data_IF_527373424956
#
_entry.id   IF_527373424956
#
_cell.length_a   1.000
_cell.length_b   1.000
_cell.length_c   1.000
_cell.angle_alpha   90.00
_cell.angle_beta   90.00
_cell.angle_gamma   90.00
#
_symmetry.space_group_name_H-M   'P 1'
#
loop_
_entity.id
_entity.type
_entity.pdbx_description
1 polymer ?
#
# COMPACT_ATOMS: atom_id res chain seq x y z
N UNK A 1 -7.86 -13.36 -26.86
CA UNK A 1 -6.99 -13.96 -25.40
C UNK A 1 -7.10 -12.88 -24.75
N UNK A 2 -7.15 -13.72 -23.21
CA UNK A 2 -7.77 -13.30 -22.07
C UNK A 2 -6.81 -13.43 -20.75
N UNK A 3 -6.31 -11.96 -20.34
CA UNK A 3 -5.72 -12.12 -18.48
C UNK A 3 -5.94 -11.96 -18.02
N UNK A 4 -6.56 -13.48 -17.14
CA UNK A 4 -7.50 -13.53 -15.95
C UNK A 4 -7.09 -12.71 -15.12
N UNK A 5 -5.66 -13.03 -14.51
CA UNK A 5 -5.08 -12.29 -13.37
C UNK A 5 -4.76 -10.82 -13.28
N UNK A 6 -4.73 -10.29 -14.79
CA UNK A 6 -4.75 -8.87 -15.27
C UNK A 6 -6.08 -8.52 -14.85
N UNK A 7 -7.20 -9.15 -15.56
CA UNK A 7 -8.69 -8.29 -15.09
C UNK A 7 -9.15 -8.64 -13.75
N UNK A 8 -8.58 -9.63 -12.74
CA UNK A 8 -8.74 -9.68 -11.31
C UNK A 8 -8.40 -8.32 -10.92
N UNK A 9 -7.05 -8.32 -10.70
CA UNK A 9 -6.47 -7.27 -10.44
C UNK A 9 -6.92 -5.82 -10.53
N UNK A 10 -7.30 -5.48 -12.09
CA UNK A 10 -8.24 -4.32 -12.26
C UNK A 10 -9.36 -4.20 -11.62
N UNK A 11 -10.27 -5.31 -10.99
CA UNK A 11 -11.30 -5.29 -10.33
C UNK A 11 -11.63 -4.44 -8.93
N UNK A 12 -12.80 -3.92 -8.96
CA UNK A 12 -13.46 -2.68 -8.39
C UNK A 12 -12.96 -3.32 -6.66
N UNK A 13 -13.29 -4.22 -6.22
CA UNK A 13 -13.57 -4.58 -5.22
C UNK A 13 -11.79 -4.99 -4.20
N UNK A 14 -10.99 -6.34 -5.50
CA UNK A 14 -9.74 -5.71 -5.42
C UNK A 14 -8.86 -4.83 -4.96
N UNK A 15 -9.02 -3.46 -5.56
CA UNK A 15 -8.62 -2.13 -5.41
C UNK A 15 -9.37 -0.87 -4.49
N UNK A 16 -10.26 -1.72 -3.93
CA UNK A 16 -10.81 -0.90 -2.57
C UNK A 16 -10.35 -1.12 -1.65
N UNK A 17 -10.31 -0.01 -1.02
CA UNK A 17 -9.32 -0.06 0.79
C UNK A 17 -10.41 -1.10 1.75
N UNK A 18 -11.76 -1.26 0.74
CA UNK A 18 -12.88 -1.33 2.41
C UNK A 18 -13.14 -2.79 1.90
N UNK A 19 -12.53 -3.46 0.48
CA UNK A 19 -13.15 -4.35 0.12
C UNK A 19 -12.44 -5.50 -0.36
N UNK A 20 -10.89 -5.38 -0.25
CA UNK A 20 -10.03 -6.39 -0.76
C UNK A 20 -9.79 -7.27 0.22
N UNK A 21 -9.98 -7.21 1.42
CA UNK A 21 -10.03 -8.34 2.45
C UNK A 21 -10.98 -9.54 2.10
N UNK A 22 -12.79 -9.26 1.94
CA UNK A 22 -13.67 -9.64 1.73
C UNK A 22 -13.17 -10.31 0.26
N UNK A 23 -12.67 -9.65 -0.93
CA UNK A 23 -12.38 -10.24 -2.22
C UNK A 23 -10.91 -11.38 -2.60
N UNK A 24 -10.20 -10.92 -1.16
CA UNK A 24 -8.80 -12.05 -0.93
C UNK A 24 -9.70 -13.53 -0.63
N UNK A 25 -10.64 -13.28 0.44
CA UNK A 25 -11.30 -14.22 1.31
C UNK A 25 -11.79 -15.24 0.38
N UNK A 26 -12.60 -14.66 -0.39
CA UNK A 26 -13.53 -15.02 -1.87
C UNK A 26 -12.50 -16.35 -2.83
N UNK A 27 -11.27 -15.61 -2.92
CA UNK A 27 -10.36 -16.51 -3.84
C UNK A 27 -9.55 -17.86 -2.77
N UNK A 28 -9.08 -18.69 -3.92
CA UNK A 28 -8.56 -19.44 -3.66
C UNK A 28 -7.32 -19.82 -3.92
N UNK A 29 -6.27 -20.74 -3.97
CA UNK A 29 -5.09 -21.16 -4.60
C UNK A 29 -5.30 -21.66 -5.78
N UNK A 30 -6.42 -22.88 -5.95
CA UNK A 30 -6.95 -23.66 -6.58
C UNK A 30 -7.06 -22.65 -8.15
N UNK A 31 -7.81 -21.34 -7.90
CA UNK A 31 -8.78 -20.60 -8.75
C UNK A 31 -7.48 -19.94 -9.63
N UNK A 32 -6.71 -19.11 -8.68
CA UNK A 32 -5.48 -18.52 -9.28
C UNK A 32 -4.55 -19.30 -10.01
N UNK A 33 -4.43 -20.67 -9.17
CA UNK A 33 -3.33 -21.79 -10.63
C UNK A 33 -4.47 -21.82 -11.96
N UNK A 34 -5.70 -21.70 -12.04
CA UNK A 34 -6.39 -21.84 -12.87
C UNK A 34 -5.87 -20.53 -13.85
N UNK A 35 -6.03 -19.66 -13.72
CA UNK A 35 -6.06 -17.60 -13.97
C UNK A 35 -4.80 -18.43 -14.61
N UNK A 36 -3.67 -18.36 -13.26
CA UNK A 36 -2.16 -18.73 -13.63
C UNK A 36 -1.61 -19.30 -14.87
N UNK A 37 -2.52 -20.74 -15.35
CA UNK A 37 -1.95 -21.25 -16.49
C UNK A 37 -2.19 -20.82 -17.74
N UNK A 38 -3.79 -20.25 -17.79
CA UNK A 38 -4.14 -19.41 -18.98
C UNK A 38 -3.18 -18.08 -19.25
N UNK A 39 -2.83 -16.93 -18.09
CA UNK A 39 -1.36 -16.20 -18.23
C UNK A 39 -1.06 -16.71 -19.03
N UNK A 40 0.00 -17.92 -18.58
CA UNK A 40 0.91 -18.34 -19.35
C UNK A 40 0.80 -18.81 -20.65
N UNK A 41 -0.50 -19.29 -20.96
CA UNK A 41 -0.71 -19.66 -22.17
C UNK A 41 -0.99 -18.37 -23.10
N UNK A 42 -1.37 -17.54 -22.22
CA UNK A 42 -1.18 -16.03 -22.93
C UNK A 42 -0.23 -15.20 -22.99
N UNK A 43 0.55 -15.79 -22.83
CA UNK A 43 1.96 -14.77 -22.51
C UNK A 43 2.23 -14.10 -23.81
N UNK A 44 2.60 -12.97 -23.73
CA UNK A 44 2.94 -12.05 -24.69
C UNK A 44 4.63 -12.41 -24.87
N UNK A 45 4.98 -12.87 -26.15
CA UNK A 45 6.33 -13.27 -26.39
C UNK A 45 7.44 -11.60 -26.93
N UNK A 46 7.76 -11.82 -26.48
CA UNK A 46 8.86 -10.10 -26.82
C UNK A 46 9.55 -10.92 -27.78
N UNK A 47 10.86 -11.68 -27.46
CA UNK A 47 11.31 -11.98 -28.83
C UNK A 47 10.62 -12.72 -29.86
N UNK A 48 9.37 -12.68 -30.26
CA UNK A 48 8.88 -12.56 -31.67
C UNK A 48 8.65 -11.24 -32.33
N UNK A 49 8.82 -10.18 -31.30
CA UNK A 49 9.52 -8.76 -31.93
C UNK A 49 10.48 -8.71 -32.05
N UNK A 50 11.60 -9.62 -32.08
CA UNK A 50 12.41 -9.04 -32.19
C UNK A 50 13.56 -8.25 -30.99
N UNK A 51 12.92 -8.12 -29.96
CA UNK A 51 12.83 -7.39 -28.62
C UNK A 51 13.56 -8.33 -27.34
N UNK A 52 14.92 -7.57 -26.79
CA UNK A 52 15.02 -8.31 -25.46
C UNK A 52 14.52 -8.03 -24.65
N UNK A 53 14.01 -8.42 -23.16
CA UNK A 53 13.60 -8.41 -21.77
C UNK A 53 14.81 -7.42 -20.94
N UNK A 54 15.86 -8.21 -21.18
CA UNK A 54 17.15 -7.36 -20.44
C UNK A 54 17.59 -6.27 -21.28
N UNK A 55 17.33 -4.73 -20.95
CA UNK A 55 17.96 -3.64 -21.91
C UNK A 55 19.29 -3.39 -21.52
N UNK A 56 20.50 -2.99 -21.85
CA UNK A 56 21.64 -2.32 -21.80
C UNK A 56 21.19 -0.99 -21.52
N UNK A 57 20.64 -0.09 -19.71
CA UNK A 57 20.55 1.15 -19.59
C UNK A 57 22.09 2.26 -19.58
N UNK A 58 21.68 3.05 -19.62
CA UNK A 58 22.55 4.19 -19.64
C UNK A 58 22.75 4.50 -18.27
N UNK A 59 21.82 3.92 -17.26
CA UNK A 59 21.78 4.71 -16.17
C UNK A 59 20.65 5.75 -15.81
N UNK A 60 20.53 6.12 -16.70
CA UNK A 60 19.03 7.70 -17.07
C UNK A 60 17.69 6.73 -17.08
N UNK A 61 17.22 7.20 -16.04
CA UNK A 61 15.82 6.89 -16.58
C UNK A 61 15.13 7.59 -17.88
N UNK A 62 13.95 6.58 -18.38
CA UNK A 62 13.92 7.02 -19.73
C UNK A 62 12.67 8.65 -19.42
N UNK A 63 12.07 8.64 -18.17
CA UNK A 63 11.50 9.62 -17.72
C UNK A 63 12.26 10.74 -16.58
N UNK A 64 11.59 11.87 -17.22
CA UNK A 64 12.14 13.21 -16.36
C UNK A 64 11.71 12.73 -15.15
N UNK A 65 11.90 13.64 -14.08
CA UNK A 65 11.29 13.92 -12.66
C UNK A 65 10.16 13.95 -13.00
N UNK A 66 9.18 13.18 -12.61
CA UNK A 66 7.79 13.52 -12.55
C UNK A 66 7.08 12.95 -11.28
N UNK A 67 6.32 13.39 -10.53
CA UNK A 67 5.35 12.80 -8.97
C UNK A 67 5.02 11.68 -9.08
N UNK A 68 4.54 11.10 -10.63
CA UNK A 68 3.94 9.96 -10.70
C UNK A 68 5.10 8.60 -11.11
N UNK A 69 6.03 8.86 -11.18
CA UNK A 69 6.70 7.70 -11.66
C UNK A 69 8.27 7.75 -10.44
N UNK A 70 8.06 7.88 -9.56
CA UNK A 70 9.03 7.56 -8.82
C UNK A 70 9.07 6.64 -8.24
N UNK A 71 8.56 5.23 -9.02
CA UNK A 71 8.54 3.88 -8.80
C UNK A 71 10.00 3.75 -10.14
N UNK A 72 10.04 4.13 -11.56
CA UNK A 72 11.25 4.12 -12.17
C UNK A 72 12.37 4.33 -11.79
N UNK A 73 12.14 5.44 -10.76
CA UNK A 73 13.68 6.11 -10.50
C UNK A 73 14.06 5.76 -9.34
N UNK A 74 13.19 4.83 -8.43
CA UNK A 74 14.00 4.45 -7.10
C UNK A 74 14.59 2.84 -7.71
N UNK A 75 13.55 2.52 -8.88
CA UNK A 75 13.95 1.08 -9.36
C UNK A 75 15.49 1.67 -10.22
N UNK A 76 15.54 2.23 -10.65
CA UNK A 76 16.82 2.96 -11.49
C UNK A 76 18.09 3.11 -10.08
N UNK A 77 17.74 4.25 -9.27
CA UNK A 77 18.91 3.95 -7.69
C UNK A 77 18.97 2.63 -7.51
N UNK A 78 17.81 1.96 -7.07
CA UNK A 78 18.43 0.52 -6.86
C UNK A 78 19.41 -0.13 -7.31
N UNK A 79 19.08 -0.64 -8.76
CA UNK A 79 19.64 -1.29 -9.70
C UNK A 79 21.20 -0.60 -9.77
N UNK A 80 21.05 0.74 -9.81
CA UNK A 80 22.56 1.20 -10.02
C UNK A 80 23.34 1.33 -8.67
N UNK A 81 22.92 1.59 -7.30
CA UNK A 81 23.59 1.14 -6.04
C UNK A 81 24.34 -0.30 -6.15
N UNK A 82 23.23 -1.40 -6.75
CA UNK A 82 24.37 -2.68 -6.27
C UNK A 82 25.00 -2.97 -7.64
N UNK A 83 24.72 -2.45 -8.71
CA UNK A 83 25.98 -2.45 -9.65
C UNK A 83 27.12 -1.37 -9.51
N UNK A 84 27.23 -0.31 -9.01
CA UNK A 84 28.09 0.18 -8.54
C UNK A 84 29.23 -0.58 -7.19
N UNK A 85 28.31 -0.89 -6.18
CA UNK A 85 29.10 -1.54 -5.49
C UNK A 85 29.28 -3.27 -5.63
N UNK A 86 28.67 -3.69 -6.41
CA UNK A 86 29.01 -5.25 -6.67
C UNK A 86 28.08 -5.86 -5.45
N UNK A 87 27.29 -5.59 -5.26
CA UNK A 87 26.57 -6.20 -4.11
C UNK A 87 25.28 -6.68 -4.52
N UNK A 88 24.60 -7.43 -4.05
CA UNK A 88 23.47 -8.16 -3.88
C UNK A 88 22.71 -7.13 -2.73
N UNK A 89 21.30 -7.70 -2.57
CA UNK A 89 20.75 -7.23 -1.29
C UNK A 89 20.47 -8.24 -0.37
N UNK A 90 20.74 -8.25 0.53
CA UNK A 90 20.57 -9.32 1.61
C UNK A 90 19.20 -9.41 1.87
N UNK A 91 18.33 -10.82 1.70
CA UNK A 91 17.52 -10.85 2.36
C UNK A 91 16.75 -11.20 3.68
N UNK A 92 15.71 -11.13 4.16
CA UNK A 92 15.54 -11.32 5.31
C UNK A 92 16.13 -12.74 6.45
N UNK A 93 15.94 -13.02 7.27
CA UNK A 93 15.72 -14.22 8.30
C UNK A 93 17.38 -15.32 7.37
N UNK A 94 18.27 -14.61 6.77
CA UNK A 94 19.35 -15.43 6.36
C UNK A 94 18.75 -16.18 4.87
N UNK A 95 17.80 -15.84 4.45
CA UNK A 95 17.26 -16.61 3.29
C UNK A 95 17.57 -16.30 1.94
N UNK A 96 18.91 -15.36 1.96
CA UNK A 96 19.69 -15.81 0.59
C UNK A 96 19.57 -13.68 0.49
N UNK A 97 20.22 -13.69 -0.72
CA UNK A 97 20.24 -12.54 -1.39
C UNK A 97 19.80 -12.14 -2.89
N UNK A 98 19.42 -11.21 -3.44
CA UNK A 98 18.80 -10.85 -4.46
C UNK A 98 19.99 -9.96 -4.99
N UNK A 99 20.17 -10.42 -6.25
CA UNK A 99 20.60 -9.77 -7.38
C UNK A 99 20.06 -9.59 -8.55
N UNK A 100 19.76 -7.80 -8.92
CA UNK A 100 19.40 -6.96 -9.52
C UNK A 100 19.98 -7.07 -10.93
N UNK A 101 18.90 -7.63 -11.74
CA UNK A 101 19.08 -7.74 -13.42
C UNK A 101 18.90 -6.27 -14.39
N UNK A 102 17.96 -6.27 -13.82
CA UNK A 102 16.99 -4.55 -14.71
C UNK A 102 15.32 -4.12 -14.01
N UNK A 103 15.52 -2.94 -14.44
CA UNK A 103 14.50 -2.64 -13.85
C UNK A 103 13.05 -2.27 -15.10
N UNK A 104 12.04 -1.35 -14.66
CA UNK A 104 11.29 -1.34 -15.59
C UNK A 104 10.86 -2.52 -16.78
N UNK A 105 11.09 -3.51 -16.73
CA UNK A 105 11.18 -4.91 -17.96
C UNK A 105 9.70 -4.73 -18.27
N UNK A 106 10.20 -4.69 -20.09
CA UNK A 106 9.39 -4.64 -20.84
C UNK A 106 8.68 -6.27 -20.84
N UNK A 107 7.73 -6.55 -21.19
CA UNK A 107 7.13 -8.11 -21.09
C UNK A 107 6.14 -8.56 -22.37
N UNK A 108 5.89 -7.26 -23.07
CA UNK A 108 5.16 -6.95 -24.17
C UNK A 108 5.50 -6.39 -25.28
N UNK A 109 5.44 -6.75 -26.67
CA UNK A 109 5.90 -5.60 -27.62
C UNK A 109 5.40 -4.33 -28.04
N UNK A 110 5.99 -3.53 -28.82
CA UNK A 110 5.65 -2.33 -28.62
C UNK A 110 4.18 -1.20 -29.32
N UNK A 111 3.74 -2.37 -29.32
CA UNK A 111 2.12 -1.87 -29.72
C UNK A 111 1.29 -1.84 -28.54
N UNK A 112 0.90 -0.48 -27.80
CA UNK A 112 0.50 0.06 -26.62
C UNK A 112 -0.60 -0.35 -26.65
N UNK A 113 -1.70 -0.30 -27.86
CA UNK A 113 -3.03 -0.66 -28.05
C UNK A 113 -3.45 -2.04 -28.50
N UNK A 114 -2.56 -2.64 -28.38
CA UNK A 114 -2.84 -4.41 -28.58
C UNK A 114 -3.77 -4.45 -27.93
N UNK A 115 -5.41 -5.05 -28.13
CA UNK A 115 -6.53 -5.54 -27.42
C UNK A 115 -6.03 -7.02 -26.68
N UNK A 116 -5.44 -7.91 -27.43
CA UNK A 116 -4.93 -8.99 -26.47
C UNK A 116 -3.75 -9.13 -25.24
N UNK A 117 -3.06 -7.67 -25.64
CA UNK A 117 -1.95 -7.39 -24.21
C UNK A 117 -2.34 -6.20 -23.55
N UNK A 118 -3.69 -5.56 -23.55
CA UNK A 118 -4.34 -4.64 -22.53
C UNK A 118 -4.34 -4.94 -21.47
N UNK A 119 -3.45 -3.78 -20.39
CA UNK A 119 -3.59 -4.05 -18.94
C UNK A 119 -2.45 -4.64 -18.54
N UNK A 120 -1.32 -5.50 -19.25
CA UNK A 120 -0.34 -6.11 -19.28
C UNK A 120 0.51 -4.56 -18.66
N UNK A 121 1.53 -4.46 -17.56
CA UNK A 121 2.18 -3.40 -16.92
C UNK A 121 3.74 -3.78 -17.25
N UNK A 122 4.89 -3.57 -16.33
CA UNK A 122 5.73 -3.85 -17.03
C UNK A 122 6.55 -4.51 -15.78
N UNK A 123 7.31 -5.48 -15.52
CA UNK A 123 7.62 -5.94 -14.17
C UNK A 123 8.61 -4.55 -13.97
N UNK A 124 8.42 -4.17 -12.59
CA UNK A 124 9.54 -3.39 -11.93
C UNK A 124 10.59 -3.58 -11.48
N UNK A 125 11.31 -4.91 -11.04
CA UNK A 125 12.31 -5.09 -11.36
C UNK A 125 12.14 -6.52 -11.35
N UNK A 126 13.52 -6.81 -11.79
CA UNK A 126 13.81 -8.72 -12.54
C UNK A 126 15.05 -8.95 -11.44
N UNK A 127 15.19 -9.92 -11.00
CA UNK A 127 16.38 -10.34 -10.38
C UNK A 127 16.81 -11.36 -10.29
N UNK A 128 18.02 -11.81 -9.63
CA UNK A 128 17.97 -13.59 -9.18
C UNK A 128 18.14 -13.92 -7.77
N UNK A 129 17.56 -14.86 -6.93
CA UNK A 129 17.74 -15.40 -5.88
C UNK A 129 19.15 -16.07 -5.63
N UNK A 130 20.08 -15.98 -4.69
CA UNK A 130 20.98 -16.73 -4.53
C UNK A 130 21.77 -16.95 -6.15
N UNK A 131 21.93 -15.85 -7.18
CA UNK A 131 22.02 -15.67 -8.26
C UNK A 131 21.62 -16.70 -9.47
N UNK A 132 20.66 -17.70 -9.07
CA UNK A 132 20.15 -18.70 -9.50
C UNK A 132 18.66 -18.45 -10.31
N UNK A 133 17.79 -18.38 -8.53
CA UNK A 133 16.80 -18.39 -9.34
C UNK A 133 15.86 -17.03 -9.55
N UNK A 134 14.94 -16.95 -10.61
CA UNK A 134 14.51 -15.88 -11.45
C UNK A 134 13.62 -15.22 -9.95
N UNK A 135 13.94 -14.00 -10.44
CA UNK A 135 13.21 -13.22 -8.87
C UNK A 135 12.23 -11.79 -9.64
N UNK A 136 10.34 -12.04 -9.66
CA UNK A 136 9.56 -11.01 -10.31
C UNK A 136 9.42 -10.49 -8.99
N UNK A 137 9.85 -8.43 -8.96
CA UNK A 137 9.45 -7.42 -7.91
C UNK A 137 8.58 -6.90 -8.35
N UNK A 138 7.68 -6.49 -7.70
CA UNK A 138 6.57 -5.86 -7.61
C UNK A 138 6.94 -4.44 -6.82
N UNK A 139 6.69 -3.22 -7.15
CA UNK A 139 7.18 -2.44 -5.97
C UNK A 139 6.28 -1.18 -5.86
N UNK A 140 6.29 -1.16 -4.22
CA UNK A 140 5.08 0.12 -4.24
C UNK A 140 5.76 1.32 -3.39
N UNK A 141 6.11 2.31 -3.42
CA UNK A 141 7.10 2.84 -2.56
C UNK A 141 6.19 4.54 -1.94
N UNK A 142 5.85 4.67 -1.24
CA UNK A 142 4.96 5.89 -0.11
C UNK A 142 6.09 6.48 0.50
N UNK A 143 6.30 7.54 0.24
CA UNK A 143 7.39 8.80 0.79
C UNK A 143 6.87 8.52 2.66
N UNK A 144 7.69 8.44 3.45
CA UNK A 144 7.57 8.79 4.73
C UNK A 144 6.73 9.81 5.64
N UNK A 145 6.48 11.01 5.13
CA UNK A 145 5.53 12.10 5.49
C UNK A 145 4.10 11.94 4.79
N UNK A 146 3.70 10.61 3.93
CA UNK A 146 2.79 10.57 3.11
C UNK A 146 1.52 10.26 4.20
N UNK A 147 0.40 10.98 4.03
CA UNK A 147 -0.83 10.21 4.90
C UNK A 147 -1.79 9.12 3.68
N UNK A 148 -1.76 8.93 2.66
CA UNK A 148 -2.54 7.82 2.16
C UNK A 148 -1.15 6.82 0.84
N UNK A 149 -2.03 5.76 0.84
CA UNK A 149 -1.35 5.22 -0.13
C UNK A 149 -1.78 5.77 -1.81
N UNK A 150 -1.27 5.40 -2.71
CA UNK A 150 -2.00 5.51 -3.75
C UNK A 150 -3.67 5.14 -3.93
N UNK A 151 -4.23 5.79 -5.34
CA UNK A 151 -6.01 5.24 -5.37
C UNK A 151 -5.75 3.50 -5.37
N UNK A 152 -6.41 2.48 -5.53
CA UNK A 152 -6.33 1.13 -6.14
C UNK A 152 -5.02 0.73 -5.76
N UNK A 153 -3.74 0.98 -4.77
CA UNK A 153 -3.13 0.02 -4.72
C UNK A 153 -3.01 -0.28 -3.34
N UNK A 154 -4.05 -1.84 -3.39
CA UNK A 154 -4.21 -2.26 -2.09
C UNK A 154 -2.93 -3.51 -2.58
N UNK A 155 -2.73 -3.88 -1.00
CA UNK A 155 -1.89 -5.40 -1.32
C UNK A 155 -2.28 -6.48 -2.16
N UNK A 156 -3.78 -6.88 -2.16
CA UNK A 156 -4.07 -7.55 -3.08
C UNK A 156 -3.95 -7.45 -4.34
N UNK A 157 -4.04 -5.91 -4.75
CA UNK A 157 -4.27 -5.96 -6.35
C UNK A 157 -2.66 -5.77 -6.68
N UNK A 158 -1.68 -5.53 -5.86
CA UNK A 158 -0.29 -5.75 -6.17
C UNK A 158 0.04 -7.39 -6.37
N UNK A 159 -0.76 -8.27 -5.45
CA UNK A 159 -0.09 -9.61 -5.60
C UNK A 159 -0.74 -10.42 -6.63
N UNK A 160 -1.94 -10.29 -7.10
CA UNK A 160 -2.63 -10.55 -8.64
C UNK A 160 -1.84 -9.99 -9.98
N UNK A 161 -1.65 -8.84 -9.66
CA UNK A 161 -0.21 -7.55 -10.83
C UNK A 161 0.96 -8.41 -10.86
N UNK A 162 1.35 -9.05 -9.54
CA UNK A 162 2.69 -9.53 -9.38
C UNK A 162 2.35 -10.80 -10.20
N UNK A 163 1.41 -12.26 -10.13
CA UNK A 163 1.21 -13.06 -10.15
C UNK A 163 0.68 -13.32 -11.85
N UNK A 164 0.13 -12.19 -11.62
CA UNK A 164 0.28 -12.22 -13.29
C UNK A 164 1.91 -11.68 -14.48
N UNK A 165 2.39 -11.12 -13.88
CA UNK A 165 3.55 -10.86 -13.97
C UNK A 165 4.58 -11.82 -14.06
N UNK A 166 4.56 -12.74 -12.82
CA UNK A 166 5.11 -14.01 -12.72
C UNK A 166 4.94 -15.35 -13.73
N UNK A 167 3.31 -15.61 -14.20
CA UNK A 167 3.33 -16.01 -15.20
C UNK A 167 3.62 -16.32 -16.56
N UNK A 168 3.87 -14.61 -16.73
CA UNK A 168 4.68 -14.69 -18.23
C UNK A 168 5.90 -14.81 -18.21
N UNK A 169 6.68 -14.00 -16.75
CA UNK A 169 7.60 -14.47 -16.66
C UNK A 169 8.37 -15.96 -17.01
N UNK A 170 7.21 -16.82 -16.20
CA UNK A 170 7.26 -18.31 -16.51
C UNK A 170 7.39 -18.74 -17.50
N UNK A 171 6.37 -18.39 -18.55
CA UNK A 171 6.30 -18.48 -20.04
C UNK A 171 7.08 -18.09 -20.79
N UNK A 172 8.09 -17.29 -20.67
CA UNK A 172 9.20 -16.56 -21.18
C UNK A 172 10.77 -16.72 -20.78
N UNK A 173 10.65 -17.68 -19.70
CA UNK A 173 12.04 -18.06 -18.68
C UNK A 173 13.27 -18.33 -19.53
N UNK A 174 12.96 -19.33 -20.55
CA UNK A 174 14.03 -19.69 -21.65
C UNK A 174 15.05 -18.96 -21.88
N UNK A 175 13.90 -17.87 -22.74
CA UNK A 175 14.75 -16.42 -23.16
C UNK A 175 15.54 -15.66 -22.40
N UNK A 176 14.55 -15.27 -20.91
CA UNK A 176 15.31 -14.83 -20.13
C UNK A 176 16.59 -14.95 -19.57
N UNK A 177 16.64 -16.47 -19.71
CA UNK A 177 17.63 -17.61 -19.14
C UNK A 177 18.98 -17.02 -20.36
N UNK A 178 18.49 -17.21 -21.06
CA UNK A 178 19.64 -17.05 -22.30
C UNK A 178 20.28 -15.60 -22.33
N UNK A 179 19.32 -14.37 -22.10
CA UNK A 179 20.11 -13.32 -22.28
C UNK A 179 20.90 -12.64 -21.05
N UNK A 180 20.30 -13.18 -19.49
CA UNK A 180 21.18 -13.97 -18.36
C UNK A 180 22.15 -14.48 -18.48
N UNK A 181 22.36 -15.23 -19.12
CA UNK A 181 23.89 -15.97 -19.51
C UNK A 181 24.65 -14.96 -20.37
N UNK A 182 24.06 -14.61 -21.19
CA UNK A 182 24.74 -13.53 -22.43
C UNK A 182 25.50 -12.48 -21.45
N UNK A 183 24.76 -12.11 -20.35
CA UNK A 183 25.22 -10.51 -20.21
C UNK A 183 25.78 -10.47 -18.91
N UNK A 184 24.85 -10.91 -18.09
CA UNK A 184 25.45 -11.60 -16.71
C UNK A 184 27.11 -12.87 -16.41
N UNK A 185 26.94 -13.71 -17.65
CA UNK A 185 27.40 -15.31 -17.37
C UNK A 185 26.83 -15.88 -16.24
N UNK A 186 25.29 -15.48 -15.74
CA UNK A 186 24.86 -16.49 -14.99
C UNK A 186 23.81 -16.98 -14.94
N UNK A 187 23.49 -18.69 -14.62
CA UNK A 187 22.87 -19.64 -15.04
C UNK A 187 21.19 -19.03 -14.47
N UNK A 188 20.64 -19.47 -15.08
CA UNK A 188 19.05 -19.32 -14.13
C UNK A 188 18.58 -20.66 -14.24
N UNK A 189 18.44 -20.98 -12.60
CA UNK A 189 17.43 -22.28 -11.93
C UNK A 189 16.08 -22.94 -13.11
N UNK A 190 16.18 -23.88 -13.58
CA UNK A 190 14.93 -24.14 -13.75
C UNK A 190 13.65 -24.08 -13.00
N UNK A 191 13.65 -23.98 -11.81
CA UNK A 191 12.68 -23.66 -10.44
C UNK A 191 12.13 -22.59 -11.22
N UNK A 192 10.22 -22.75 -10.87
CA UNK A 192 9.54 -21.31 -10.15
C UNK A 192 10.13 -20.24 -10.31
N UNK A 193 9.76 -18.76 -10.82
CA UNK A 193 10.28 -17.88 -10.43
C UNK A 193 9.93 -17.56 -8.87
N UNK A 194 10.39 -16.90 -7.80
CA UNK A 194 9.78 -16.06 -7.00
C UNK A 194 8.69 -14.67 -7.21
N UNK A 195 7.88 -14.91 -6.28
CA UNK A 195 6.84 -13.50 -6.82
C UNK A 195 7.66 -12.95 -5.06
N UNK A 196 8.12 -11.71 -5.23
CA UNK A 196 8.48 -10.62 -4.27
C UNK A 196 7.91 -8.82 -4.02
N UNK A 197 6.90 -9.35 -2.92
CA UNK A 197 6.05 -7.80 -3.17
C UNK A 197 7.13 -6.48 -2.34
N UNK A 198 7.85 -5.75 -2.69
CA UNK A 198 8.86 -5.10 -2.23
C UNK A 198 7.85 -3.49 -1.93
N UNK A 199 8.04 -3.22 -0.37
CA UNK A 199 7.27 -1.58 -0.20
C UNK A 199 8.28 -1.05 0.76
N UNK A 200 7.37 0.42 0.48
CA UNK A 200 8.57 1.27 1.71
C UNK A 200 7.50 0.67 2.70
N UNK A 201 8.00 0.85 4.38
CA UNK A 201 7.42 1.00 5.35
C UNK A 201 6.33 2.03 5.63
N UNK A 202 6.14 2.41 5.19
CA UNK A 202 5.53 3.17 5.23
C UNK A 202 3.91 3.09 4.48
N UNK A 203 4.52 2.47 3.25
CA UNK A 203 2.80 1.92 2.78
C UNK A 203 1.98 0.90 3.58
N UNK A 204 3.17 -0.45 4.56
CA UNK A 204 2.52 -1.70 5.27
C UNK A 204 2.03 -0.65 6.19
N UNK A 205 2.70 0.36 6.93
CA UNK A 205 1.65 0.79 8.08
C UNK A 205 0.49 1.44 7.44
N UNK A 206 0.71 2.26 6.56
CA UNK A 206 -0.73 2.91 5.99
C UNK A 206 -2.05 2.10 5.41
N UNK A 207 -1.28 0.65 4.69
CA UNK A 207 -2.68 -0.34 4.36
C UNK A 207 -2.84 -0.91 5.95
N UNK A 208 -1.90 -1.44 6.93
CA UNK A 208 -2.41 -1.40 8.32
C UNK A 208 -3.55 -0.45 9.16
N UNK A 209 -3.15 0.75 8.93
CA UNK A 209 -4.11 1.95 9.25
C UNK A 209 -5.02 2.14 8.38
N UNK A 210 -5.23 1.51 7.27
CA UNK A 210 -6.39 2.23 6.62
C UNK A 210 -7.75 1.06 7.11
N UNK A 211 -7.49 0.32 7.79
CA UNK A 211 -8.72 -0.47 8.13
C UNK A 211 -9.74 -0.03 8.90
N UNK A 212 -10.51 0.35 7.80
CA UNK A 212 -12.02 -0.16 8.40
C UNK A 212 -12.56 -1.38 8.53
N UNK A 213 -10.98 -2.30 8.36
CA UNK A 213 -10.57 -3.91 8.53
C UNK A 213 -10.41 -4.35 10.37
N UNK A 214 -10.99 -4.13 10.68
CA UNK A 214 -10.69 -5.05 11.69
C UNK A 214 -9.77 -5.81 12.15
N UNK A 215 -8.71 -4.73 12.85
CA UNK A 215 -7.19 -5.40 13.39
C UNK A 215 -6.39 -5.92 12.35
N UNK A 216 -6.02 -5.26 11.51
CA UNK A 216 -5.86 -5.93 9.65
C UNK A 216 -5.35 -7.25 9.43
N UNK A 217 -6.78 -7.76 9.53
CA UNK A 217 -7.20 -9.09 9.45
C UNK A 217 -6.83 -9.72 7.51
N UNK A 218 -6.86 -8.56 6.99
CA UNK A 218 -6.50 -8.57 5.67
C UNK A 218 -5.02 -9.54 5.48
N UNK A 219 -4.01 -9.49 6.48
CA UNK A 219 -2.62 -10.28 6.52
C UNK A 219 -3.02 -11.50 6.27
N UNK A 220 -3.92 -11.97 7.37
CA UNK A 220 -4.49 -13.22 7.53
C UNK A 220 -4.71 -14.00 6.48
N UNK A 221 -5.40 -13.31 5.40
CA UNK A 221 -6.26 -13.91 4.11
C UNK A 221 -5.17 -13.44 3.20
N UNK A 222 -4.47 -12.53 3.21
CA UNK A 222 -3.14 -12.35 2.27
C UNK A 222 -1.80 -13.65 2.13
N UNK A 223 -2.01 -14.16 3.58
CA UNK A 223 -0.87 -14.83 4.24
C UNK A 223 -1.42 -16.39 3.58
N UNK A 224 -2.50 -16.57 4.18
CA UNK A 224 -3.36 -18.11 3.45
C UNK A 224 -3.21 -17.71 1.94
N UNK A 225 -3.47 -16.73 1.33
CA UNK A 225 -3.64 -16.96 -0.01
C UNK A 225 -2.46 -17.18 -1.14
N UNK A 226 -1.32 -16.51 -0.48
CA UNK A 226 0.18 -16.55 -0.50
C UNK A 226 0.23 -18.04 0.01
N UNK A 227 0.26 -18.87 0.41
CA UNK A 227 0.42 -20.06 0.77
C UNK A 227 -0.31 -20.90 -0.02
N UNK A 228 -1.57 -20.82 -0.23
CA UNK A 228 -2.52 -21.87 -1.51
C UNK A 228 -1.54 -21.43 -2.61
N UNK A 229 -1.45 -20.31 -3.11
CA UNK A 229 -1.04 -20.11 -4.45
C UNK A 229 0.83 -21.12 -4.35
N UNK A 230 1.09 -21.01 -3.88
CA UNK A 230 2.48 -21.65 -2.92
C UNK A 230 2.41 -22.71 -3.35
N UNK A 231 1.48 -23.38 -3.01
CA UNK A 231 1.07 -25.08 -3.22
C UNK A 231 0.73 -25.34 -4.37
N UNK A 232 -0.31 -24.34 -4.87
CA UNK A 232 -0.96 -24.86 -6.06
C UNK A 232 -0.35 -24.89 -7.29
N UNK A 233 1.10 -23.82 -7.12
CA UNK A 233 1.84 -23.29 -8.54
C UNK A 233 3.30 -23.05 -8.66
N UNK A 234 4.00 -23.57 -7.08
CA UNK A 234 4.96 -23.80 -6.82
C UNK A 234 6.27 -22.50 -6.81
N UNK A 235 4.86 -21.32 -6.73
CA UNK A 235 5.83 -19.82 -6.80
C UNK A 235 5.70 -19.16 -5.23
N UNK A 236 7.06 -19.24 -4.95
CA UNK A 236 7.05 -18.70 -3.49
C UNK A 236 6.75 -16.83 -3.45
N UNK A 237 6.14 -16.53 -2.59
CA UNK A 237 5.80 -15.17 -2.48
C UNK A 237 6.30 -14.54 -1.18
N UNK A 238 6.99 -13.33 -1.40
CA UNK A 238 7.69 -13.02 -0.51
C UNK A 238 6.78 -11.42 -0.01
N UNK A 239 7.06 -11.04 0.74
CA UNK A 239 6.52 -9.74 1.26
C UNK A 239 7.51 -8.73 2.06
N UNK A 240 7.93 -7.78 1.73
CA UNK A 240 9.12 -7.45 1.81
C UNK A 240 9.30 -5.76 2.37
N UNK A 241 9.78 -4.96 3.37
CA UNK A 241 9.87 -3.69 3.38
C UNK A 241 11.42 -3.60 3.13
N UNK A 242 11.26 -2.37 1.73
CA UNK A 242 12.80 -1.93 1.82
C UNK A 242 13.03 -0.69 2.80
N UNK A 243 13.84 -0.29 3.50
CA UNK A 243 14.10 0.56 4.18
C UNK A 243 15.48 1.52 3.23
N UNK A 244 15.14 2.43 3.13
CA UNK A 244 15.78 3.58 2.59
C UNK A 244 16.71 4.44 3.93
N UNK A 245 17.77 5.06 3.47
CA UNK A 245 18.35 6.12 4.12
C UNK A 245 18.00 7.32 3.98
N UNK A 246 17.20 8.19 4.06
CA UNK A 246 17.29 9.86 4.18
C UNK A 246 15.49 10.11 4.11
N UNK A 247 15.36 10.98 2.99
CA UNK A 247 13.83 11.14 2.71
C UNK A 247 14.22 11.90 1.69
N UNK A 248 13.68 10.93 0.73
CA UNK A 248 13.14 9.85 0.18
C UNK A 248 13.72 8.88 0.14
N UNK A 249 14.96 9.44 0.63
CA UNK A 249 16.12 8.00 0.41
C UNK A 249 17.22 7.95 -0.87
N UNK A 250 17.19 8.72 -2.10
CA UNK A 250 17.34 9.37 -3.11
C UNK A 250 17.73 10.50 -3.45
N UNK A 251 18.72 10.96 -4.20
CA UNK A 251 19.12 12.19 -4.89
C UNK A 251 19.37 11.67 -6.16
N UNK A 252 19.84 13.02 -7.13
CA UNK A 252 19.99 13.12 -8.56
C UNK A 252 21.52 13.36 -8.29
N UNK A 253 21.90 12.66 -9.30
CA UNK A 253 23.56 13.50 -9.88
C UNK A 253 23.48 13.26 -11.31
N UNK A 254 24.60 13.79 -12.03
CA UNK A 254 24.64 14.34 -13.33
C UNK A 254 23.85 12.15 -14.37
N UNK A 255 24.69 11.43 -13.65
CA UNK A 255 23.62 9.77 -13.99
C UNK A 255 22.62 9.68 -13.05
N UNK A 256 22.00 10.12 -13.16
CA UNK A 256 20.63 9.94 -12.64
C UNK A 256 20.16 9.71 -11.70
N UNK A 257 19.28 8.89 -11.13
CA UNK A 257 18.82 8.67 -9.38
C UNK A 257 19.90 7.72 -8.82
N UNK A 258 20.16 8.12 -7.48
CA UNK A 258 21.32 7.41 -6.32
C UNK A 258 20.93 6.99 -5.22
N UNK A 259 20.98 6.25 -4.79
CA UNK A 259 20.23 5.67 -3.19
C UNK A 259 21.29 6.83 -2.31
N UNK A 260 20.64 7.17 -1.25
CA UNK A 260 21.53 8.20 -0.43
C UNK A 260 22.40 7.18 0.71
N UNK A 261 22.43 5.87 0.89
CA UNK A 261 22.65 5.06 1.70
C UNK A 261 22.21 3.45 1.57
N UNK A 262 22.89 2.70 1.99
CA UNK A 262 22.43 1.45 1.94
C UNK A 262 20.81 1.20 2.26
N UNK A 263 20.74 0.18 1.36
CA UNK A 263 18.97 -0.62 0.94
C UNK A 263 18.68 -1.36 2.20
N UNK A 264 18.12 -1.65 2.49
CA UNK A 264 18.06 -2.82 3.70
C UNK A 264 17.04 -3.34 3.43
N UNK A 265 16.43 -4.50 3.36
CA UNK A 265 15.21 -5.34 3.13
C UNK A 265 14.87 -6.16 4.76
N UNK A 266 13.73 -5.93 5.08
CA UNK A 266 13.44 -7.01 6.20
C UNK A 266 11.89 -7.06 5.80
N UNK A 267 11.34 -8.10 6.53
CA UNK A 267 9.66 -8.43 6.34
C UNK A 267 9.14 -7.69 6.69
N UNK A 268 7.96 -7.55 5.85
CA UNK A 268 6.68 -6.76 5.56
C UNK A 268 6.23 -5.93 6.80
N UNK A 269 5.88 -7.30 7.54
CA UNK A 269 5.26 -7.21 8.85
C UNK A 269 5.98 -8.14 9.57
N UNK A 270 6.67 -7.77 10.86
CA UNK A 270 7.47 -8.70 11.95
C UNK A 270 6.58 -9.61 12.38
N UNK A 271 7.28 -10.83 12.90
CA UNK A 271 6.31 -11.49 13.72
C UNK A 271 5.65 -10.98 15.18
N UNK A 272 4.01 -11.60 15.16
CA UNK A 272 3.50 -10.27 16.05
C UNK A 272 3.16 -9.14 15.53
N UNK A 273 3.46 -8.43 14.50
CA UNK A 273 3.04 -6.64 13.59
C UNK A 273 1.45 -7.03 13.48
N UNK A 274 0.92 -8.41 13.48
CA UNK A 274 -0.43 -8.44 13.04
C UNK A 274 -0.97 -8.83 14.20
N UNK A 275 -0.58 -8.76 15.90
CA UNK A 275 -1.06 -8.62 17.27
C UNK A 275 -1.05 -6.82 16.92
N UNK A 276 -2.27 -6.64 16.50
CA UNK A 276 -2.99 -5.34 17.34
C UNK A 276 -3.18 -5.54 18.93
N UNK A 277 -1.60 -4.55 18.82
CA UNK A 277 -1.66 -4.26 21.00
C UNK A 277 -3.29 -4.04 20.87
N UNK A 278 -3.92 -4.52 21.55
CA UNK A 278 -5.43 -4.39 21.82
C UNK A 278 -5.24 -3.05 22.03
N UNK A 279 -6.75 -1.90 21.34
CA UNK A 279 -6.55 -0.77 21.84
C UNK A 279 -7.03 -0.80 23.26
N UNK A 280 -6.32 0.18 23.87
CA UNK A 280 -6.58 0.18 25.23
C UNK A 280 -8.21 0.39 25.62
N UNK A 281 -8.05 -0.75 26.11
CA UNK A 281 -9.68 -0.96 26.10
C UNK A 281 -9.96 0.20 26.43
N UNK A 282 -10.94 0.94 26.42
CA UNK A 282 -11.24 2.62 26.35
C UNK A 282 -11.85 2.35 28.03
N UNK A 283 -10.93 2.72 29.12
CA UNK A 283 -11.37 2.48 30.24
C UNK A 283 -12.64 2.36 30.35
N UNK A 284 -13.35 1.28 31.05
CA UNK A 284 -14.54 1.06 30.43
C UNK A 284 -15.44 2.05 31.17
N UNK A 285 -15.92 3.43 30.37
CA UNK A 285 -16.46 4.35 30.63
C UNK A 285 -16.74 4.46 32.21
N UNK A 286 -16.36 4.63 33.10
CA UNK A 286 -16.62 4.68 34.54
C UNK A 286 -18.60 5.18 34.31
N UNK A 287 -19.71 4.00 34.57
CA UNK A 287 -21.22 4.55 34.05
C UNK A 287 -20.68 6.18 34.83
N UNK A 288 -20.49 7.31 33.89
CA UNK A 288 -21.02 8.51 34.71
C UNK A 288 -21.77 8.99 35.41
N UNK A 289 -22.01 9.48 36.81
CA UNK A 289 -22.67 9.20 37.51
C UNK A 289 -24.00 10.16 36.66
N UNK A 290 -25.28 9.39 36.44
CA UNK A 290 -26.34 9.75 35.74
C UNK A 290 -26.44 11.22 36.11
N UNK A 291 -25.89 12.13 35.23
CA UNK A 291 -25.63 13.58 35.37
C UNK A 291 -26.97 14.25 35.55
N UNK A 292 -27.93 14.62 36.24
CA UNK A 292 -28.84 14.86 36.28
C UNK A 292 -29.69 16.02 35.58
N UNK A 293 -30.38 15.54 34.64
CA UNK A 293 -31.00 16.55 33.97
C UNK A 293 -31.47 17.74 34.08
N UNK A 294 -30.30 18.92 34.07
CA UNK A 294 -31.18 20.19 34.90
C UNK A 294 -32.33 20.74 33.47
N UNK A 295 -33.56 21.53 34.41
CA UNK A 295 -34.58 21.81 33.77
C UNK A 295 -34.91 23.11 33.68
N UNK A 296 -35.23 23.77 32.44
CA UNK A 296 -35.38 24.60 32.62
C UNK A 296 -36.20 25.80 33.45
N UNK A 297 -35.02 27.22 33.91
CA UNK A 297 -35.64 27.84 35.19
C UNK A 297 -36.81 28.83 34.59
N UNK A 298 -37.82 28.79 34.55
CA UNK A 298 -39.19 29.46 34.05
C UNK A 298 -39.35 30.98 34.15
N UNK A 299 -38.61 30.92 35.86
CA UNK A 299 -38.06 32.31 36.38
C UNK A 299 -37.38 32.91 35.47
N UNK A 300 -36.57 32.68 34.67
CA UNK A 300 -35.89 33.63 33.73
C UNK A 300 -36.11 33.52 32.17
N UNK A 301 -36.27 34.67 31.59
CA UNK A 301 -36.48 34.46 30.49
C UNK A 301 -35.67 34.44 28.90
N UNK A 302 -36.46 33.45 28.15
CA UNK A 302 -35.55 33.14 27.08
C UNK A 302 -34.82 33.95 26.34
N UNK A 303 -33.41 33.78 26.12
CA UNK A 303 -31.97 34.92 25.66
C UNK A 303 -31.94 34.16 24.53
N UNK A 304 -31.59 34.82 23.67
CA UNK A 304 -30.58 34.81 21.73
C UNK A 304 -29.63 34.69 22.87
N UNK A 305 -28.81 33.63 22.05
CA UNK A 305 -27.66 33.23 22.38
C UNK A 305 -26.54 34.06 21.33
N UNK A 306 -25.10 34.63 22.65
CA UNK A 306 -24.18 35.42 22.33
C UNK A 306 -23.27 35.00 22.83
N UNK A 307 -22.02 34.56 22.25
CA UNK A 307 -20.89 34.25 21.91
C UNK A 307 -19.85 35.05 23.64
N UNK A 308 -20.45 36.28 23.59
CA UNK A 308 -19.75 37.52 24.73
C UNK A 308 -21.00 37.63 26.47
N UNK A 309 -21.74 36.59 26.41
CA UNK A 309 -22.66 36.39 27.64
C UNK A 309 -22.27 35.77 28.53
N UNK A 310 -23.02 35.68 29.74
CA UNK A 310 -22.36 34.69 30.54
C UNK A 310 -23.78 33.76 30.62
N UNK A 311 -23.95 32.62 30.96
CA UNK A 311 -25.05 31.55 31.05
C UNK A 311 -24.81 31.12 32.13
N UNK A 312 -25.83 30.34 33.58
CA UNK A 312 -25.78 30.02 34.13
C UNK A 312 -26.83 28.54 33.76
N UNK A 313 -27.17 27.45 34.81
CA UNK A 313 -27.07 26.19 34.50
C UNK A 313 -28.90 26.81 34.79
N UNK A 314 -29.82 25.98 33.90
CA UNK A 314 -31.06 25.79 33.60
C UNK A 314 -31.18 27.29 32.97
N UNK A 315 -30.31 28.23 32.24
CA UNK A 315 -31.17 29.27 31.79
C UNK A 315 -31.57 28.74 30.01
N UNK A 316 -32.63 29.60 29.57
CA UNK A 316 -33.32 29.25 28.17
C UNK A 316 -32.41 29.72 26.93
N UNK A 317 -31.63 29.19 25.92
CA UNK A 317 -30.87 30.13 24.96
C UNK A 317 -32.30 29.38 23.62
N UNK A 318 -32.21 30.61 22.91
CA UNK A 318 -32.18 30.13 21.43
C UNK A 318 -31.28 30.60 20.56
N UNK A 319 -30.81 29.64 20.27
CA UNK A 319 -29.66 29.49 18.82
C UNK A 319 -30.09 29.62 17.58
N UNK A 320 -29.84 30.62 16.57
CA UNK A 320 -30.13 30.62 15.34
C UNK A 320 -29.58 29.44 14.02
N UNK A 321 -29.17 28.58 14.69
CA UNK A 321 -29.01 27.36 13.95
C UNK A 321 -29.44 26.19 15.01
N UNK A 322 -29.39 26.26 16.08
CA UNK A 322 -29.75 24.66 16.91
C UNK A 322 -31.14 24.79 17.23
N UNK A 323 -31.56 26.56 17.34
CA UNK A 323 -33.28 26.23 18.24
C UNK A 323 -33.07 26.31 18.97
N UNK A 324 -34.41 25.91 20.15
CA UNK A 324 -34.31 26.21 21.78
C UNK A 324 -33.48 25.38 22.50
N UNK A 325 -32.66 25.56 23.64
CA UNK A 325 -32.19 24.91 24.58
C UNK A 325 -32.05 25.68 25.64
N UNK A 326 -31.72 24.19 26.76
CA UNK A 326 -31.64 24.87 28.40
C UNK A 326 -30.06 24.28 28.93
N UNK A 327 -29.14 25.77 29.51
CA UNK A 327 -28.16 25.23 29.34
C UNK A 327 -27.31 24.34 30.98
N UNK A 328 -27.11 23.07 30.34
CA UNK A 328 -26.97 22.25 31.85
C UNK A 328 -25.77 22.41 32.58
N UNK A 329 -24.99 23.39 32.30
CA UNK A 329 -23.86 23.48 32.80
C UNK A 329 -22.52 24.42 32.29
N UNK A 330 -21.30 24.92 33.32
CA UNK A 330 -19.96 24.37 32.65
C UNK A 330 -19.45 23.60 31.75
N UNK A 331 -18.61 23.47 30.90
CA UNK A 331 -18.18 22.66 30.01
C UNK A 331 -16.74 22.76 30.02
N UNK A 332 -16.29 23.45 30.97
CA UNK A 332 -15.03 24.30 31.00
C UNK A 332 -14.90 25.40 31.06
N UNK A 333 -13.33 25.88 30.85
CA UNK A 333 -13.12 27.41 30.98
C UNK A 333 -14.12 27.99 29.68
N UNK A 334 -14.78 29.49 29.98
CA UNK A 334 -15.87 30.09 28.44
C UNK A 334 -16.19 28.95 27.68
N UNK A 335 -16.62 27.49 28.54
CA UNK A 335 -18.04 27.20 27.61
C UNK A 335 -18.93 26.43 28.08
N UNK A 336 -19.78 26.51 28.03
CA UNK A 336 -21.34 25.87 28.23
C UNK A 336 -21.91 24.51 27.75
N UNK A 337 -22.42 23.81 28.44
CA UNK A 337 -22.88 22.74 27.42
C UNK A 337 -24.52 23.07 27.36
N UNK A 338 -25.16 22.84 27.10
CA UNK A 338 -26.62 23.12 26.24
C UNK A 338 -27.29 21.89 25.64
N UNK A 339 -28.24 21.85 26.54
CA UNK A 339 -29.02 20.38 25.93
C UNK A 339 -30.41 21.18 24.83
N UNK A 340 -30.42 20.74 23.84
CA UNK A 340 -30.90 21.05 22.53
C UNK A 340 -32.15 19.88 22.34
N UNK A 341 -33.40 19.73 21.58
CA UNK A 341 -34.41 18.79 21.80
C UNK A 341 -34.02 17.58 20.87
N UNK A 342 -32.70 17.64 19.88
CA UNK A 342 -32.16 16.17 19.29
C UNK A 342 -30.73 16.00 20.17
N UNK A 343 -30.24 16.95 20.87
CA UNK A 343 -29.10 16.65 21.36
C UNK A 343 -27.99 17.50 22.31
N UNK A 344 -27.28 17.16 22.99
CA UNK A 344 -26.26 18.13 23.63
C UNK A 344 -25.29 18.47 22.93
N UNK A 345 -24.74 20.01 23.21
CA UNK A 345 -23.74 20.69 22.62
C UNK A 345 -23.10 21.69 23.12
N UNK A 346 -21.55 21.81 22.75
CA UNK A 346 -20.72 22.26 23.94
C UNK A 346 -20.53 23.88 23.02
N UNK A 347 -21.05 25.15 23.59
CA UNK A 347 -21.24 26.20 23.10
C UNK A 347 -20.65 27.24 23.81
N UNK A 348 -19.47 28.30 23.64
CA UNK A 348 -18.37 29.07 23.83
C UNK A 348 -19.32 30.28 24.77
N UNK A 349 -18.98 30.48 25.56
CA UNK A 349 -19.74 32.08 26.78
C UNK A 349 -18.73 32.66 27.00
N UNK A 350 -18.51 33.70 27.48
CA UNK A 350 -17.93 35.32 28.31
C UNK A 350 -16.75 34.75 27.40
N UNK A 351 -16.70 35.36 26.48
CA UNK A 351 -15.60 35.29 25.78
C UNK A 351 -15.51 36.81 25.30
N UNK A 352 -14.80 37.76 25.74
CA UNK A 352 -14.56 39.12 25.41
C UNK A 352 -13.68 39.13 23.79
N UNK A 353 -14.55 39.63 23.22
CA UNK A 353 -13.62 40.04 21.69
C UNK A 353 -12.87 40.91 21.97
N UNK A 354 -11.42 40.42 21.64
CA UNK A 354 -10.39 40.95 21.57
C UNK A 354 -10.34 42.15 20.41
N UNK A 355 -10.11 42.94 20.48
CA UNK A 355 -10.30 44.14 19.16
C UNK A 355 -8.85 44.39 18.40
#
# INVERSE_FOLDING_TARGET
>A
MSHPLIARAADREVRQAAAFRDAAAAMTGESLRADFEIEQQNAPRLADSGRAYLVKRSGKPASERRKTRDLEHLGSALLRYCREKGESLALPEESGTLELLDYQVRVKGARADDPATRGIGRIDLLGLIDGQRLAVIRMRFVEPGARRCGVGDTPLHVLLDGLAHTAIASACRENIAREVAERFGREVSPDPPVLIFLASPRYWELCRKRSAQKGASWIKELTRLAGEIETETHIPIQYLALRLQGDPGWSYDEQGPLLEGKPLLSDAWEPGADRVKPKPRARARSVAPVEEIVEADLSRPARVYAFSEQYLAGDRISHPVLGEGVVQGLAGDGKIRVRFDESEKVLVHERVASA
#
